data_IF_514930181188
#
_entry.id   IF_514930181188
#
_cell.length_a   1.000
_cell.length_b   1.000
_cell.length_c   1.000
_cell.angle_alpha   90.00
_cell.angle_beta   90.00
_cell.angle_gamma   90.00
#
_symmetry.space_group_name_H-M   'P 1'
#
loop_
_entity.id
_entity.type
_entity.pdbx_description
1 polymer ?
#
# COMPACT_ATOMS: atom_id res chain seq x y z
N UNK A 1 -21.28 27.64 -32.44
CA UNK A 1 -20.17 26.82 -32.62
C UNK A 1 -19.07 27.29 -32.22
N UNK A 2 -17.87 27.11 -31.10
CA UNK A 2 -16.73 27.29 -31.17
C UNK A 2 -15.74 26.33 -31.44
N UNK A 3 -15.01 26.83 -32.38
CA UNK A 3 -13.65 25.86 -32.78
C UNK A 3 -13.05 24.94 -31.53
N UNK A 4 -13.28 24.00 -31.54
CA UNK A 4 -12.04 23.08 -30.56
C UNK A 4 -10.30 23.35 -31.16
N UNK A 5 -9.86 24.47 -29.59
CA UNK A 5 -8.61 24.51 -30.11
C UNK A 5 -7.98 23.12 -29.30
N UNK A 6 -6.83 23.02 -29.99
CA UNK A 6 -6.15 21.79 -29.48
C UNK A 6 -4.52 22.34 -29.22
N UNK A 7 -4.20 21.74 -28.03
CA UNK A 7 -2.96 22.45 -26.97
C UNK A 7 -1.77 21.31 -27.10
N UNK A 8 -0.66 21.57 -27.34
CA UNK A 8 0.78 20.33 -27.41
C UNK A 8 0.71 20.27 -26.04
N UNK A 9 0.72 19.03 -25.89
CA UNK A 9 1.32 18.67 -24.39
C UNK A 9 2.95 17.75 -24.56
N UNK A 10 3.43 18.54 -24.02
CA UNK A 10 5.24 17.90 -24.22
C UNK A 10 5.59 16.72 -22.81
N UNK A 11 6.28 15.65 -23.12
CA UNK A 11 6.35 14.70 -22.62
C UNK A 11 7.39 15.56 -21.21
N UNK A 12 7.01 14.07 -19.78
CA UNK A 12 7.92 14.76 -18.80
C UNK A 12 9.66 14.63 -19.69
N UNK A 13 10.08 15.89 -19.20
CA UNK A 13 11.29 16.12 -19.73
C UNK A 13 12.04 16.65 -20.69
N UNK A 14 10.97 17.05 -21.90
CA UNK A 14 11.06 18.10 -22.55
C UNK A 14 11.37 19.52 -22.41
N UNK A 15 11.81 20.11 -22.78
CA UNK A 15 12.09 21.29 -22.38
C UNK A 15 12.27 21.77 -23.76
N UNK A 16 10.41 22.58 -24.19
CA UNK A 16 9.92 23.18 -25.13
C UNK A 16 10.12 24.69 -24.74
N UNK A 17 10.45 25.74 -25.44
CA UNK A 17 10.53 27.01 -25.68
C UNK A 17 9.17 28.23 -24.89
N UNK A 18 7.81 27.53 -25.05
CA UNK A 18 7.14 27.92 -24.36
C UNK A 18 5.73 27.73 -23.61
N UNK A 19 5.21 28.06 -22.36
CA UNK A 19 3.68 27.43 -22.18
C UNK A 19 3.11 28.03 -23.78
N UNK A 20 2.03 27.15 -24.20
CA UNK A 20 1.42 27.07 -25.60
C UNK A 20 2.33 26.66 -27.08
N UNK A 21 3.37 26.51 -27.58
CA UNK A 21 4.35 26.22 -28.16
C UNK A 21 3.86 24.69 -28.98
N UNK A 22 3.38 25.00 -30.24
CA UNK A 22 3.26 23.84 -31.19
C UNK A 22 4.11 23.77 -32.34
N UNK A 23 4.47 22.32 -32.39
CA UNK A 23 6.02 22.16 -33.46
C UNK A 23 5.51 22.81 -34.75
N UNK A 24 6.59 23.36 -35.78
CA UNK A 24 6.36 23.31 -37.25
C UNK A 24 6.13 21.70 -37.66
N UNK A 25 5.64 21.98 -38.97
CA UNK A 25 5.43 20.94 -40.03
C UNK A 25 7.03 20.08 -40.04
N UNK A 26 7.28 19.41 -39.99
CA UNK A 26 8.65 18.63 -40.24
C UNK A 26 9.39 18.74 -39.13
N UNK A 27 9.23 19.06 -37.71
CA UNK A 27 9.91 19.11 -36.65
C UNK A 27 9.98 17.63 -35.97
N UNK A 28 11.22 17.23 -35.40
CA UNK A 28 11.43 15.71 -35.14
C UNK A 28 11.87 16.14 -33.48
N UNK A 29 11.94 15.57 -32.39
CA UNK A 29 12.44 15.82 -31.39
C UNK A 29 13.60 15.70 -30.58
N UNK A 30 14.81 15.93 -30.29
CA UNK A 30 15.96 15.87 -29.83
C UNK A 30 16.06 14.50 -29.85
N UNK A 31 16.60 13.65 -30.15
CA UNK A 31 17.34 12.48 -29.80
C UNK A 31 17.95 12.60 -28.43
N UNK A 32 18.35 13.23 -28.03
CA UNK A 32 19.07 12.84 -26.61
C UNK A 32 17.65 13.47 -25.32
N UNK A 33 16.38 13.66 -25.97
CA UNK A 33 15.34 13.52 -25.12
C UNK A 33 14.76 12.31 -24.22
N UNK A 34 14.18 11.96 -23.16
CA UNK A 34 13.86 10.89 -23.06
C UNK A 34 12.67 10.48 -23.84
N UNK A 35 12.73 9.21 -24.46
CA UNK A 35 10.96 8.78 -25.14
C UNK A 35 9.92 9.10 -24.46
N UNK A 36 8.92 8.94 -25.03
CA UNK A 36 7.62 9.54 -24.74
C UNK A 36 7.04 8.41 -23.74
N UNK A 37 6.35 8.45 -22.90
CA UNK A 37 5.46 7.14 -22.68
C UNK A 37 4.86 6.50 -23.43
N UNK A 38 4.52 5.35 -22.90
CA UNK A 38 3.40 4.34 -23.57
C UNK A 38 2.12 5.10 -23.63
N UNK A 39 1.44 5.47 -24.71
CA UNK A 39 -0.07 5.83 -24.86
C UNK A 39 -0.05 7.49 -24.18
N UNK A 40 1.13 8.17 -24.40
CA UNK A 40 1.10 9.78 -24.00
C UNK A 40 0.45 10.24 -25.28
N UNK A 41 -0.40 10.72 -25.29
CA UNK A 41 -1.38 12.19 -26.32
C UNK A 41 -0.26 13.58 -26.33
N UNK A 42 0.11 13.79 -27.37
CA UNK A 42 1.23 14.80 -27.74
C UNK A 42 -0.28 15.95 -27.80
N UNK A 43 -1.38 15.87 -28.16
CA UNK A 43 -2.14 16.93 -28.51
C UNK A 43 -3.72 16.90 -27.59
N UNK A 44 -3.99 17.53 -26.59
CA UNK A 44 -4.96 17.61 -25.78
C UNK A 44 -5.74 18.83 -26.23
N UNK A 45 -7.02 18.49 -26.42
CA UNK A 45 -8.35 19.47 -26.78
C UNK A 45 -8.74 20.27 -25.62
N UNK A 46 -8.35 21.72 -26.04
CA UNK A 46 -8.56 22.58 -24.78
C UNK A 46 -10.19 22.89 -24.71
N UNK A 47 -10.94 21.76 -23.64
CA UNK A 47 -11.91 22.33 -22.97
C UNK A 47 -11.76 23.84 -22.01
N UNK A 48 -12.07 24.74 -22.42
CA UNK A 48 -12.04 26.02 -21.61
C UNK A 48 -12.42 25.66 -19.83
N UNK A 49 -12.14 25.22 -19.00
CA UNK A 49 -12.74 25.19 -17.60
C UNK A 49 -11.90 26.17 -17.15
N UNK A 50 -12.35 26.37 -16.14
CA UNK A 50 -11.75 27.84 -15.27
C UNK A 50 -10.28 27.60 -14.43
N UNK A 51 -9.77 27.95 -14.28
CA UNK A 51 -8.10 28.00 -13.37
C UNK A 51 -8.51 27.80 -12.07
N UNK A 52 -7.62 26.55 -11.34
CA UNK A 52 -7.34 26.46 -9.99
C UNK A 52 -5.52 26.71 -9.98
N UNK A 53 -5.34 27.22 -9.29
CA UNK A 53 -4.03 27.91 -8.74
C UNK A 53 -3.21 26.47 -8.68
N UNK A 54 -1.96 26.25 -9.31
CA UNK A 54 -1.07 25.91 -8.46
C UNK A 54 0.02 26.17 -7.93
N UNK A 55 -0.09 26.06 -6.40
CA UNK A 55 1.16 26.38 -5.36
C UNK A 55 2.13 25.59 -5.34
N UNK A 56 3.18 25.96 -6.27
CA UNK A 56 4.54 25.05 -6.37
C UNK A 56 5.01 25.95 -5.16
N UNK A 57 5.58 24.59 -4.20
CA UNK A 57 6.29 24.78 -3.09
C UNK A 57 7.55 24.46 -3.19
N UNK A 58 8.47 25.46 -3.84
CA UNK A 58 9.97 25.30 -3.49
C UNK A 58 10.34 24.63 -2.47
N UNK A 59 11.37 23.36 -2.44
CA UNK A 59 11.70 23.24 -1.42
C UNK A 59 13.38 23.79 -1.24
N UNK A 60 14.15 24.59 -0.33
CA UNK A 60 15.18 25.69 -0.69
C UNK A 60 16.21 24.53 -0.16
N UNK A 61 17.35 23.64 -0.42
CA UNK A 61 18.20 23.07 0.42
C UNK A 61 18.78 23.69 1.45
N UNK A 62 18.33 22.96 2.56
CA UNK A 62 18.80 23.17 4.15
C UNK A 62 20.55 22.95 4.44
N UNK A 63 21.47 24.36 4.81
CA UNK A 63 22.75 24.16 4.79
C UNK A 63 22.87 23.37 6.60
N UNK A 64 24.48 22.58 6.55
CA UNK A 64 24.85 22.01 7.74
C UNK A 64 24.74 22.78 8.97
N UNK A 65 24.70 21.86 10.38
CA UNK A 65 25.02 23.37 11.93
C UNK A 65 26.64 23.24 11.95
N UNK A 66 27.24 23.73 12.71
CA UNK A 66 28.04 24.30 13.17
C UNK A 66 28.76 23.28 14.59
N UNK A 67 29.99 22.78 14.49
CA UNK A 67 30.62 22.28 14.89
C UNK A 67 30.85 23.00 16.77
N UNK A 68 30.73 22.31 17.74
CA UNK A 68 30.73 22.66 19.12
C UNK A 68 32.46 22.98 19.45
N UNK A 69 33.02 24.17 19.98
CA UNK A 69 33.88 24.85 20.24
C UNK A 69 34.43 24.00 21.99
N UNK A 70 34.93 23.41 22.26
CA UNK A 70 35.54 23.10 23.79
C UNK A 70 35.98 24.20 24.74
N UNK A 71 35.29 24.32 25.81
CA UNK A 71 36.19 25.24 27.01
C UNK A 71 37.22 24.59 27.34
N UNK A 72 38.33 25.55 27.50
CA UNK A 72 39.69 25.46 28.31
C UNK A 72 39.05 25.96 29.68
N UNK A 73 39.87 24.54 30.67
CA UNK A 73 39.32 24.74 32.02
C UNK A 73 41.05 25.47 32.93
N UNK A 74 40.26 26.18 33.62
CA UNK A 74 41.53 26.47 34.73
C UNK A 74 41.02 26.34 36.18
N UNK A 75 42.15 25.48 37.07
CA UNK A 75 42.05 24.99 38.40
C UNK A 75 41.70 25.73 39.23
N UNK A 76 40.97 25.15 40.13
CA UNK A 76 41.23 24.95 41.66
C UNK A 76 42.02 25.85 42.45
N UNK A 77 41.10 26.43 43.72
CA UNK A 77 41.60 25.09 44.80
C UNK A 77 40.81 24.95 45.53
N UNK A 78 40.52 23.71 46.39
CA UNK A 78 40.04 22.85 47.48
C UNK A 78 40.30 23.54 48.93
N UNK A 79 40.01 22.90 49.87
CA UNK A 79 38.39 21.95 50.26
C UNK A 79 38.18 22.77 52.04
N UNK A 80 37.09 22.49 52.02
CA UNK A 80 36.87 22.56 53.70
C UNK A 80 35.32 21.27 53.92
N UNK A 81 36.13 20.42 54.58
CA UNK A 81 35.29 19.82 56.00
C UNK A 81 33.46 19.13 55.99
N UNK A 82 34.11 18.28 55.97
CA UNK A 82 33.30 16.81 56.33
C UNK A 82 32.15 17.49 57.21
N UNK A 83 30.77 17.39 57.29
CA UNK A 83 30.29 17.02 58.23
C UNK A 83 29.13 16.08 57.87
N UNK A 84 29.21 14.45 57.90
CA UNK A 84 27.86 13.85 58.04
C UNK A 84 26.79 14.60 59.13
N UNK A 85 25.15 14.37 58.68
CA UNK A 85 24.20 14.25 59.14
C UNK A 85 23.49 14.59 58.41
N UNK A 86 21.83 14.94 58.64
CA UNK A 86 20.88 13.83 58.33
C UNK A 86 20.35 13.36 56.51
N UNK A 87 21.32 13.60 55.94
CA UNK A 87 21.22 13.62 54.49
C UNK A 87 20.39 12.96 53.79
N UNK A 88 20.43 11.27 53.91
CA UNK A 88 19.95 10.08 53.19
C UNK A 88 18.88 10.06 53.58
N UNK A 89 18.12 10.25 54.16
CA UNK A 89 16.45 10.18 54.34
C UNK A 89 15.80 11.45 53.08
N UNK A 90 16.61 12.35 52.88
CA UNK A 90 15.95 13.40 51.77
C UNK A 90 16.45 12.89 50.34
N UNK A 91 17.67 12.22 50.25
CA UNK A 91 17.97 11.41 49.40
C UNK A 91 17.09 10.70 48.63
N UNK A 92 16.81 9.74 49.68
CA UNK A 92 15.91 8.54 49.22
C UNK A 92 14.32 9.34 48.59
N UNK A 93 13.86 10.53 49.79
CA UNK A 93 12.57 10.75 49.26
C UNK A 93 12.90 11.55 47.96
N UNK A 94 13.60 11.93 47.78
CA UNK A 94 14.10 13.10 45.85
C UNK A 94 14.13 11.79 45.04
N UNK A 95 15.04 10.68 45.37
CA UNK A 95 15.18 9.27 44.12
C UNK A 95 13.79 8.44 44.53
N UNK A 96 12.67 8.81 45.57
CA UNK A 96 11.46 8.02 45.13
C UNK A 96 10.90 9.15 44.45
N UNK A 97 10.71 9.98 44.38
CA UNK A 97 10.07 11.40 44.02
C UNK A 97 10.59 11.24 42.43
N UNK A 98 12.10 11.36 41.85
CA UNK A 98 12.40 11.05 40.53
C UNK A 98 11.83 9.81 39.97
N UNK A 99 11.87 8.68 40.39
CA UNK A 99 11.69 7.54 40.23
C UNK A 99 10.27 7.21 39.65
N UNK A 100 8.62 8.09 40.60
CA UNK A 100 7.98 8.21 40.77
C UNK A 100 7.31 8.59 39.48
N UNK A 101 8.50 10.31 39.36
CA UNK A 101 8.06 11.40 37.82
C UNK A 101 9.03 9.97 36.22
N UNK A 102 9.60 9.28 36.65
CA UNK A 102 10.18 8.49 35.89
C UNK A 102 9.14 6.88 35.06
N UNK A 103 8.28 6.70 36.62
CA UNK A 103 7.25 5.67 36.29
C UNK A 103 6.23 6.57 35.49
N UNK A 104 5.78 7.57 36.19
CA UNK A 104 4.84 8.21 35.27
C UNK A 104 5.12 8.74 33.58
N UNK A 105 6.63 8.79 33.44
CA UNK A 105 6.89 9.39 32.27
C UNK A 105 6.92 7.86 31.28
N UNK A 106 7.03 7.05 31.89
CA UNK A 106 7.15 5.74 31.36
C UNK A 106 6.04 4.92 31.05
N UNK A 107 5.14 5.25 31.88
CA UNK A 107 3.50 5.18 32.06
C UNK A 107 2.94 5.79 30.77
N UNK A 108 3.30 7.21 30.59
CA UNK A 108 2.76 8.05 29.49
C UNK A 108 3.46 7.31 28.29
N UNK A 109 4.24 6.94 27.92
CA UNK A 109 5.11 6.38 27.09
C UNK A 109 4.53 5.12 26.79
N UNK A 110 4.35 4.04 27.50
CA UNK A 110 4.00 2.62 27.20
C UNK A 110 2.27 3.19 26.59
N UNK A 111 1.39 3.85 27.23
CA UNK A 111 0.07 4.17 26.57
C UNK A 111 0.32 4.91 25.55
N UNK A 112 0.83 5.73 25.31
CA UNK A 112 1.52 6.16 23.56
C UNK A 112 1.53 5.30 22.33
N UNK A 113 2.84 4.43 23.23
CA UNK A 113 3.03 3.16 22.35
C UNK A 113 1.82 2.05 21.78
N UNK A 114 0.94 1.88 23.14
CA UNK A 114 -0.01 0.80 23.05
C UNK A 114 -1.00 1.81 22.23
N UNK A 115 -1.36 2.64 21.72
CA UNK A 115 -2.00 3.81 21.43
C UNK A 115 -1.69 3.50 19.60
N UNK A 116 -0.25 3.55 19.37
CA UNK A 116 0.90 3.65 18.32
C UNK A 116 0.08 2.12 17.52
N UNK A 117 0.78 1.19 18.86
CA UNK A 117 0.05 -0.53 17.85
C UNK A 117 -1.11 -0.56 17.55
N UNK A 118 -2.22 -0.29 18.56
CA UNK A 118 -3.65 -0.16 18.25
C UNK A 118 -3.97 0.15 16.90
N UNK A 119 -3.37 1.31 16.94
CA UNK A 119 -3.47 1.70 15.38
C UNK A 119 -3.05 1.25 14.37
N UNK A 120 -1.87 0.44 14.32
CA UNK A 120 -1.09 -0.53 13.91
C UNK A 120 -1.84 -1.44 12.79
N UNK A 121 -2.65 -1.91 14.60
CA UNK A 121 -3.85 -3.50 14.07
C UNK A 121 -4.63 -3.19 13.42
N UNK A 122 -5.55 -2.03 13.38
CA UNK A 122 -6.59 -1.46 12.73
C UNK A 122 -5.91 -1.18 11.04
N UNK A 123 -4.94 -0.68 11.14
CA UNK A 123 -4.26 -0.27 9.83
C UNK A 123 -3.61 -1.13 8.91
N UNK A 124 -3.54 -2.87 9.59
CA UNK A 124 -3.41 -4.25 8.75
C UNK A 124 -4.68 -5.10 8.72
N UNK A 125 -5.73 -4.57 9.19
CA UNK A 125 -6.97 -5.29 9.10
C UNK A 125 -7.17 -4.61 7.84
N UNK A 126 -7.36 -3.03 7.28
CA UNK A 126 -7.92 -2.32 6.52
C UNK A 126 -7.38 -2.73 4.97
N UNK A 127 -5.75 -2.75 5.36
CA UNK A 127 -4.96 -3.29 4.57
C UNK A 127 -5.03 -4.79 4.02
N UNK A 128 -5.31 -5.70 5.07
CA UNK A 128 -6.40 -7.00 4.70
C UNK A 128 -7.56 -7.06 3.50
N UNK A 129 -8.34 -6.38 4.35
CA UNK A 129 -9.36 -5.95 3.70
C UNK A 129 -9.72 -5.77 2.26
N UNK A 130 -8.84 -4.63 1.61
CA UNK A 130 -8.22 -4.40 0.70
C UNK A 130 -7.76 -5.00 -0.14
N UNK A 131 -6.97 -5.98 0.04
CA UNK A 131 -6.38 -7.14 -0.63
C UNK A 131 -7.69 -7.99 -0.94
N UNK A 132 -8.40 -8.29 0.25
CA UNK A 132 -9.81 -9.83 -0.42
C UNK A 132 -10.24 -8.69 -1.18
N UNK A 133 -10.51 -7.28 -1.20
CA UNK A 133 -11.68 -6.79 -2.59
C UNK A 133 -10.52 -6.75 -3.66
N UNK A 134 -9.48 -6.04 -3.91
CA UNK A 134 -8.71 -6.30 -4.84
C UNK A 134 -9.08 -7.96 -6.05
N UNK A 135 -9.21 -9.36 -5.25
CA UNK A 135 -9.74 -9.95 -6.10
C UNK A 135 -10.65 -10.49 -5.45
N UNK A 136 -11.87 -9.87 -5.52
CA UNK A 136 -13.51 -9.77 -5.18
C UNK A 136 -13.91 -10.61 -4.56
N UNK A 137 -13.38 -10.86 -3.53
CA UNK A 137 -13.53 -11.42 -1.90
C UNK A 137 -14.63 -10.55 -1.02
N UNK A 138 -15.38 -10.44 -0.85
CA UNK A 138 -16.65 -9.57 -0.49
C UNK A 138 -17.13 -10.03 0.90
N UNK A 139 -17.68 -9.58 2.10
CA UNK A 139 -18.25 -10.11 2.96
C UNK A 139 -19.71 -10.69 2.59
N UNK A 140 -20.24 -11.60 2.48
CA UNK A 140 -21.48 -12.36 1.73
C UNK A 140 -22.19 -12.51 3.40
N UNK A 141 -23.49 -12.23 4.08
CA UNK A 141 -23.87 -12.70 5.51
C UNK A 141 -24.50 -13.89 5.13
N UNK A 142 -24.26 -15.01 5.25
CA UNK A 142 -24.92 -16.04 5.18
C UNK A 142 -25.77 -16.83 6.25
N UNK A 143 -26.99 -17.21 5.84
CA UNK A 143 -28.07 -17.85 6.86
C UNK A 143 -27.79 -18.79 7.70
N UNK A 144 -26.01 -19.68 7.45
CA UNK A 144 -25.78 -20.64 8.47
C UNK A 144 -24.44 -19.73 9.46
N UNK A 145 -23.76 -18.36 9.20
CA UNK A 145 -22.96 -17.82 10.46
C UNK A 145 -23.68 -18.19 11.51
N UNK A 146 -25.33 -18.30 11.48
CA UNK A 146 -25.87 -17.92 12.74
C UNK A 146 -26.20 -19.84 13.63
N UNK A 147 -26.18 -20.80 12.60
CA UNK A 147 -26.12 -21.97 13.34
C UNK A 147 -24.85 -22.40 13.74
N UNK A 148 -25.07 -22.65 14.87
CA UNK A 148 -23.91 -22.76 15.96
C UNK A 148 -22.79 -24.07 15.57
N UNK A 149 -23.80 -25.62 15.04
CA UNK A 149 -22.70 -26.39 14.29
C UNK A 149 -21.71 -25.83 12.94
N UNK A 150 -22.13 -24.60 12.15
CA UNK A 150 -21.13 -24.64 11.17
C UNK A 150 -20.16 -23.41 11.27
N UNK A 151 -20.69 -22.53 12.32
CA UNK A 151 -20.06 -20.75 12.77
C UNK A 151 -18.66 -21.14 12.44
N UNK A 152 -18.38 -21.64 13.52
CA UNK A 152 -16.60 -22.12 13.64
C UNK A 152 -15.52 -22.89 12.47
N UNK A 153 -16.58 -23.83 11.59
CA UNK A 153 -16.35 -23.76 10.33
C UNK A 153 -15.58 -23.26 9.21
N UNK A 154 -17.15 -22.10 9.08
CA UNK A 154 -17.05 -20.76 8.27
C UNK A 154 -15.65 -19.79 8.17
N UNK A 155 -15.50 -19.92 10.05
CA UNK A 155 -14.62 -18.75 10.15
C UNK A 155 -13.22 -19.22 10.25
N UNK A 156 -12.76 -20.75 10.28
CA UNK A 156 -11.52 -21.36 9.87
C UNK A 156 -11.44 -21.37 8.23
N UNK A 157 -12.61 -21.52 7.91
CA UNK A 157 -12.28 -21.84 5.66
C UNK A 157 -12.26 -20.27 5.63
N UNK A 158 -13.07 -18.77 6.16
CA UNK A 158 -12.72 -17.60 5.54
C UNK A 158 -11.29 -17.01 6.35
N UNK A 159 -10.70 -17.94 7.22
CA UNK A 159 -8.97 -17.65 7.63
C UNK A 159 -8.26 -18.51 6.38
N UNK A 160 -8.49 -19.72 6.57
CA UNK A 160 -7.57 -20.35 5.20
C UNK A 160 -7.84 -19.44 3.58
N UNK A 161 -8.98 -19.27 3.49
CA UNK A 161 -9.02 -18.36 2.13
C UNK A 161 -8.65 -16.85 2.21
N UNK A 162 -8.27 -16.10 3.40
CA UNK A 162 -7.53 -14.97 3.34
C UNK A 162 -5.53 -15.25 3.44
N UNK A 163 -5.90 -16.18 4.13
CA UNK A 163 -4.11 -16.55 4.23
C UNK A 163 -3.69 -17.04 2.74
N UNK A 164 -4.44 -17.79 2.06
CA UNK A 164 -4.17 -18.07 0.42
C UNK A 164 -4.06 -16.86 0.00
N UNK A 165 -4.45 -15.79 -0.10
CA UNK A 165 -5.16 -14.70 -1.16
C UNK A 165 -3.43 -14.21 -0.67
N UNK A 166 -3.03 -13.89 0.89
CA UNK A 166 -2.46 -13.33 1.49
C UNK A 166 -0.83 -13.93 0.54
N UNK A 167 -0.94 -14.91 0.66
CA UNK A 167 0.79 -15.65 0.58
C UNK A 167 1.11 -15.70 -0.76
N UNK A 168 -0.62 -15.31 -1.99
CA UNK A 168 -0.23 -15.06 -3.26
C UNK A 168 -0.24 -16.61 -3.99
N UNK A 169 -0.87 -17.50 -3.06
CA UNK A 169 -0.71 -19.24 -3.32
C UNK A 169 -1.93 -19.77 -3.92
N UNK A 170 -3.36 -18.39 -4.11
CA UNK A 170 -4.15 -18.94 -4.29
C UNK A 170 -4.55 -19.03 -6.42
N UNK A 171 -3.43 -18.92 -6.94
CA UNK A 171 -3.10 -18.59 -7.86
C UNK A 171 -1.75 -19.47 -8.56
N UNK A 172 -1.82 -20.66 -9.35
CA UNK A 172 -0.45 -21.00 -9.30
C UNK A 172 -0.11 -20.92 -10.77
N UNK A 173 1.00 -20.29 -10.67
CA UNK A 173 1.30 -19.67 -12.36
C UNK A 173 2.80 -20.54 -12.54
N UNK A 174 3.66 -20.17 -13.72
CA UNK A 174 4.90 -20.29 -13.84
C UNK A 174 5.53 -19.31 -14.06
N UNK A 175 7.02 -19.62 -12.95
CA UNK A 175 7.81 -18.20 -12.43
C UNK A 175 8.46 -18.00 -13.89
N UNK A 176 8.71 -18.91 -14.61
CA UNK A 176 9.69 -18.72 -16.16
C UNK A 176 8.81 -17.93 -17.15
N UNK A 177 7.69 -17.54 -16.76
CA UNK A 177 7.52 -16.59 -17.74
C UNK A 177 8.18 -15.57 -18.18
N UNK A 178 8.54 -15.19 -19.73
CA UNK A 178 9.30 -13.82 -19.51
C UNK A 178 8.24 -12.65 -20.79
N UNK A 179 8.01 -11.12 -20.50
CA UNK A 179 7.46 -10.61 -21.64
C UNK A 179 8.79 -9.73 -21.90
N UNK A 180 8.61 -9.35 -23.35
CA UNK A 180 9.50 -8.60 -23.89
C UNK A 180 11.09 -8.78 -23.39
N UNK A 181 11.25 -9.90 -23.10
CA UNK A 181 12.81 -10.39 -23.27
C UNK A 181 13.03 -10.10 -20.75
N UNK A 182 11.52 -9.82 -20.49
CA UNK A 182 11.74 -9.34 -19.20
C UNK A 182 11.43 -10.55 -18.43
N UNK A 183 12.06 -10.74 -17.29
CA UNK A 183 11.31 -11.64 -16.34
C UNK A 183 10.75 -10.61 -15.25
N UNK A 184 10.94 -9.15 -15.25
CA UNK A 184 10.70 -8.89 -14.08
C UNK A 184 9.39 -8.04 -14.53
N UNK A 185 8.98 -8.11 -16.06
CA UNK A 185 7.88 -7.36 -16.07
C UNK A 185 6.67 -9.02 -16.79
N UNK A 186 7.27 -9.91 -17.07
CA UNK A 186 6.45 -11.41 -16.84
C UNK A 186 5.98 -10.81 -15.65
N UNK A 187 6.45 -11.46 -14.52
CA UNK A 187 5.81 -11.39 -13.05
C UNK A 187 4.91 -10.40 -13.14
N UNK A 188 5.13 -9.30 -12.69
CA UNK A 188 4.30 -8.53 -12.80
C UNK A 188 3.08 -8.82 -13.72
N UNK A 189 3.22 -8.98 -14.99
CA UNK A 189 2.00 -9.37 -15.99
C UNK A 189 1.28 -10.47 -15.15
N UNK A 190 1.95 -11.39 -15.14
CA UNK A 190 1.17 -12.65 -14.34
C UNK A 190 1.05 -12.05 -13.12
N UNK A 191 0.77 -11.46 -11.94
CA UNK A 191 0.52 -10.88 -10.62
C UNK A 191 -0.90 -10.57 -11.31
N UNK A 192 -1.17 -9.61 -11.94
CA UNK A 192 -1.64 -8.97 -12.70
C UNK A 192 -2.97 -9.55 -13.21
N UNK A 193 -2.73 -10.70 -13.76
CA UNK A 193 -3.55 -11.73 -14.48
C UNK A 193 -4.42 -12.38 -13.32
N UNK A 194 -3.00 -12.81 -12.45
CA UNK A 194 -3.97 -13.75 -10.96
C UNK A 194 -4.56 -13.10 -10.90
N UNK A 195 -4.76 -11.65 -10.09
CA UNK A 195 -5.50 -10.71 -9.46
C UNK A 195 -6.72 -10.98 -10.06
N UNK A 196 -6.91 -10.82 -11.34
CA UNK A 196 -7.91 -10.64 -12.54
C UNK A 196 -8.57 -11.90 -12.83
N UNK A 197 -8.32 -13.03 -12.93
CA UNK A 197 -8.54 -14.27 -13.13
C UNK A 197 -9.22 -15.04 -11.27
N UNK A 198 -8.38 -14.66 -10.52
CA UNK A 198 -9.39 -15.24 -9.18
C UNK A 198 -10.33 -14.28 -8.65
N UNK A 199 -10.66 -12.81 -9.54
CA UNK A 199 -11.82 -12.12 -9.27
C UNK A 199 -12.66 -12.60 -10.09
N UNK A 200 -12.38 -12.90 -11.43
CA UNK A 200 -13.26 -13.80 -11.69
C UNK A 200 -14.47 -15.06 -11.41
N UNK A 201 -13.33 -15.82 -10.75
CA UNK A 201 -13.99 -16.80 -9.88
C UNK A 201 -14.51 -16.84 -8.94
N UNK A 202 -14.39 -15.36 -7.93
CA UNK A 202 -15.07 -14.99 -6.90
C UNK A 202 -16.37 -14.79 -7.02
N UNK A 203 -16.27 -13.98 -8.59
CA UNK A 203 -17.84 -13.51 -8.84
C UNK A 203 -18.92 -14.57 -9.35
N UNK A 204 -18.01 -15.56 -9.91
CA UNK A 204 -18.55 -17.12 -10.14
C UNK A 204 -19.14 -17.71 -8.80
N UNK A 205 -18.09 -18.00 -7.74
CA UNK A 205 -18.07 -18.22 -6.49
C UNK A 205 -19.70 -17.72 -5.96
N UNK A 206 -20.04 -16.55 -5.74
CA UNK A 206 -20.55 -15.72 -4.97
C UNK A 206 -21.30 -16.06 -5.91
N UNK A 207 -21.74 -15.81 -7.04
CA UNK A 207 -23.14 -16.13 -7.75
C UNK A 207 -23.30 -17.64 -7.18
N UNK A 208 -22.90 -18.45 -7.49
CA UNK A 208 -23.27 -20.03 -6.65
C UNK A 208 -23.73 -19.88 -5.54
N UNK A 209 -23.17 -18.95 -4.45
CA UNK A 209 -23.52 -19.17 -3.35
C UNK A 209 -24.66 -19.02 -3.20
N UNK A 210 -24.92 -17.30 -3.63
CA UNK A 210 -26.20 -16.79 -3.58
C UNK A 210 -27.45 -17.59 -3.90
N UNK A 211 -26.86 -18.64 -4.97
CA UNK A 211 -28.40 -19.51 -5.56
C UNK A 211 -28.51 -20.58 -5.04
N UNK A 212 -28.09 -21.05 -3.83
CA UNK A 212 -27.68 -22.18 -3.39
C UNK A 212 -29.10 -22.54 -2.25
N UNK A 213 -29.35 -23.93 -3.10
CA UNK A 213 -30.15 -24.44 -2.07
C UNK A 213 -29.88 -26.00 -1.98
N UNK A 214 -30.84 -26.52 -0.93
CA UNK A 214 -30.60 -28.22 -0.51
C UNK A 214 -30.87 -28.92 -1.69
N UNK A 215 -31.50 -28.36 -3.21
CA UNK A 215 -31.86 -29.68 -4.73
C UNK A 215 -30.66 -29.37 -5.10
N UNK A 216 -29.50 -28.14 -4.91
CA UNK A 216 -28.68 -27.93 -6.22
C UNK A 216 -27.47 -27.80 -6.15
N UNK A 217 -26.60 -27.80 -5.06
CA UNK A 217 -25.25 -28.12 -4.55
C UNK A 217 -24.60 -28.85 -5.64
N UNK A 218 -25.08 -29.89 -6.52
CA UNK A 218 -24.37 -30.45 -7.66
C UNK A 218 -24.16 -29.57 -8.96
N UNK A 219 -25.05 -28.65 -8.69
CA UNK A 219 -25.31 -28.16 -9.80
C UNK A 219 -24.19 -26.64 -9.73
N UNK A 220 -24.20 -26.18 -9.04
CA UNK A 220 -23.54 -25.18 -8.47
C UNK A 220 -21.81 -25.45 -8.06
N UNK A 221 -21.42 -26.67 -7.86
CA UNK A 221 -20.09 -27.29 -8.32
C UNK A 221 -19.95 -27.30 -9.22
N UNK A 222 -20.68 -28.01 -9.99
CA UNK A 222 -20.25 -28.07 -11.72
C UNK A 222 -20.24 -26.62 -12.58
N UNK A 223 -20.47 -25.80 -12.11
CA UNK A 223 -20.48 -24.57 -12.73
C UNK A 223 -19.26 -23.79 -12.03
N UNK A 224 -18.39 -24.24 -10.71
CA UNK A 224 -17.69 -23.62 -10.26
C UNK A 224 -16.03 -24.44 -10.62
N UNK A 225 -16.47 -26.03 -11.27
CA UNK A 225 -15.39 -26.49 -12.00
C UNK A 225 -15.27 -26.40 -13.40
N UNK A 226 -16.33 -25.69 -14.16
CA UNK A 226 -16.35 -25.17 -15.40
C UNK A 226 -15.34 -23.50 -15.23
N UNK A 227 -15.92 -22.89 -14.30
CA UNK A 227 -15.10 -21.67 -14.36
C UNK A 227 -13.41 -21.85 -14.05
N UNK A 228 -13.11 -22.83 -13.49
CA UNK A 228 -11.71 -23.25 -12.83
C UNK A 228 -11.26 -23.74 -14.16
N UNK A 229 -11.55 -24.64 -14.86
CA UNK A 229 -11.95 -25.09 -16.50
C UNK A 229 -11.35 -23.83 -17.35
N UNK A 230 -12.30 -22.90 -17.78
CA UNK A 230 -12.42 -21.74 -18.36
C UNK A 230 -11.25 -20.96 -18.40
N UNK A 231 -10.80 -20.68 -17.02
CA UNK A 231 -9.59 -19.61 -16.47
C UNK A 231 -8.38 -20.48 -17.08
N UNK A 232 -8.59 -21.62 -16.33
CA UNK A 232 -6.88 -22.43 -16.75
C UNK A 232 -6.65 -22.62 -18.46
N UNK A 233 -8.03 -22.72 -19.34
CA UNK A 233 -7.64 -22.73 -20.81
C UNK A 233 -7.14 -21.43 -21.23
N UNK A 234 -8.03 -20.12 -20.49
CA UNK A 234 -7.31 -18.76 -20.52
C UNK A 234 -6.07 -17.90 -20.32
N UNK A 235 -5.61 -18.92 -19.42
CA UNK A 235 -4.14 -18.91 -18.81
C UNK A 235 -3.34 -19.69 -19.25
N UNK A 236 -3.46 -20.82 -20.10
CA UNK A 236 -2.47 -21.66 -20.82
C UNK A 236 -1.03 -21.04 -20.65
N UNK A 237 -0.97 -20.10 -21.33
CA UNK A 237 0.60 -19.16 -22.18
C UNK A 237 1.15 -19.09 -20.59
N UNK A 238 0.80 -18.85 -19.54
CA UNK A 238 1.59 -18.47 -18.30
C UNK A 238 0.94 -19.53 -17.09
N UNK A 239 0.98 -21.34 -17.40
CA UNK A 239 0.59 -22.10 -17.04
C UNK A 239 -0.22 -22.04 -16.24
N UNK A 240 -1.31 -21.01 -15.64
CA UNK A 240 -2.10 -20.45 -14.52
C UNK A 240 -3.09 -21.47 -14.23
N UNK A 241 -3.40 -21.36 -13.09
CA UNK A 241 -4.74 -21.98 -12.81
C UNK A 241 -4.90 -21.74 -10.99
N UNK A 242 -6.76 -22.10 -10.72
CA UNK A 242 -6.80 -21.73 -9.73
C UNK A 242 -6.74 -22.91 -8.80
#
# INVERSE_FOLDING_TARGET
MTPSSYAFNPPPGWLVPSDGWVPPDGWTPDPNWPPAPNGWEFWIREVSAPTVDTTVLAVTPHAPPPRPETPRVEADPAPTALKETPSAVNDADVRCEALHARIAELETEVKRLESTAAASVGAVDLDDERVLQEVGIYRYHHPLENAAEYKSQLVALAEQIKDMVKQGNAVLASDMFTFNNSLAKGRKMTAEFSKLMLRAYNAEADNCVRALRAGNVVTAKKRLDASVTAIARLGAMMEMRI
#
